data_IF_715803874536
#
_entry.id   IF_715803874536
#
_cell.length_a   1.000
_cell.length_b   1.000
_cell.length_c   1.000
_cell.angle_alpha   90.00
_cell.angle_beta   90.00
_cell.angle_gamma   90.00
#
_symmetry.space_group_name_H-M   'P 1'
#
loop_
_entity.id
_entity.type
_entity.pdbx_description
1 polymer ?
#
# COMPACT_ATOMS: atom_id res chain seq x y z
N UNK A 1 9.13 1.96 11.79
CA UNK A 1 10.05 3.01 10.78
C UNK A 1 9.42 3.47 10.02
N UNK A 2 9.00 4.67 9.60
CA UNK A 2 8.60 5.50 9.09
C UNK A 2 9.16 6.00 7.69
N UNK A 3 8.92 6.42 6.70
CA UNK A 3 9.90 6.58 5.48
C UNK A 3 8.98 8.18 5.44
N UNK A 4 9.51 9.42 4.59
CA UNK A 4 9.13 10.30 4.84
C UNK A 4 10.15 10.83 3.74
N UNK A 5 9.74 11.35 2.25
CA UNK A 5 10.60 12.62 1.15
C UNK A 5 11.36 11.43 0.86
N UNK A 6 11.63 10.28 0.65
CA UNK A 6 12.35 9.19 0.84
C UNK A 6 11.81 8.23 -0.41
N UNK A 7 12.84 7.95 -1.82
CA UNK A 7 12.23 7.30 -2.26
C UNK A 7 12.85 5.84 -2.23
N UNK A 8 11.67 4.73 -2.18
CA UNK A 8 11.97 3.80 -2.13
C UNK A 8 11.82 3.03 -3.99
N UNK A 9 13.09 2.44 -3.89
CA UNK A 9 14.25 2.07 -5.04
C UNK A 9 13.60 0.86 -5.81
N UNK A 10 12.83 0.12 -6.77
CA UNK A 10 13.02 -1.18 -7.11
C UNK A 10 13.74 -1.70 -6.60
N UNK A 11 12.99 -3.14 -5.52
CA UNK A 11 13.84 -4.80 -5.64
C UNK A 11 14.80 -5.04 -6.40
N UNK A 12 16.02 -5.34 -6.13
CA UNK A 12 17.10 -6.01 -6.73
C UNK A 12 17.22 -7.57 -7.48
N UNK A 13 15.69 -7.89 -6.55
CA UNK A 13 15.42 -9.43 -7.11
C UNK A 13 13.71 -9.11 -7.75
N UNK A 14 13.86 -7.55 -8.34
CA UNK A 14 12.64 -7.90 -9.24
C UNK A 14 12.56 -8.48 -10.36
N UNK A 15 11.75 -9.41 -10.84
CA UNK A 15 11.63 -10.09 -12.30
C UNK A 15 11.46 -9.51 -13.28
N UNK A 16 10.70 -8.58 -13.41
CA UNK A 16 10.77 -7.40 -14.78
C UNK A 16 11.81 -6.01 -14.91
N UNK A 17 12.19 -6.30 -16.01
CA UNK A 17 12.64 -4.94 -16.43
C UNK A 17 11.98 -3.75 -16.85
N UNK A 18 10.29 -3.92 -16.91
CA UNK A 18 9.57 -2.57 -17.23
C UNK A 18 8.46 -2.42 -16.10
N UNK A 19 7.80 -1.52 -15.59
CA UNK A 19 7.00 -1.80 -14.89
C UNK A 19 5.54 -2.42 -15.72
N UNK A 20 5.13 -2.76 -15.09
CA UNK A 20 3.92 -3.85 -15.18
C UNK A 20 2.29 -3.30 -14.19
N UNK A 21 1.58 -2.68 -15.36
CA UNK A 21 0.57 -1.95 -14.44
C UNK A 21 0.22 -3.89 -13.18
N UNK A 22 -0.28 -3.28 -12.02
CA UNK A 22 -1.10 -4.59 -11.78
C UNK A 22 -2.61 -4.51 -12.03
N UNK A 23 -2.87 -6.23 -11.84
CA UNK A 23 -4.09 -6.28 -12.85
C UNK A 23 -4.65 -7.72 -12.26
N UNK A 24 -5.68 -7.54 -11.71
CA UNK A 24 -6.32 -9.10 -11.64
C UNK A 24 -8.31 -8.75 -11.28
N UNK A 25 -8.16 -10.10 -11.77
CA UNK A 25 -9.59 -10.76 -12.43
C UNK A 25 -10.54 -10.99 -11.04
N UNK A 26 -9.76 -11.27 -10.35
CA UNK A 26 -10.53 -11.59 -8.86
C UNK A 26 -11.90 -10.66 -7.82
N UNK A 27 -12.79 -11.43 -7.72
CA UNK A 27 -14.02 -10.54 -6.86
C UNK A 27 -13.62 -9.55 -6.10
N UNK A 28 -12.79 -9.63 -5.35
CA UNK A 28 -11.84 -8.98 -4.45
C UNK A 28 -11.00 -8.61 -4.53
N UNK A 29 -10.97 -7.06 -4.82
CA UNK A 29 -9.40 -6.74 -5.26
C UNK A 29 -8.15 -6.88 -4.44
N UNK A 30 -6.94 -7.41 -5.09
CA UNK A 30 -5.67 -7.80 -3.99
C UNK A 30 -4.92 -6.46 -3.85
N UNK A 31 -4.28 -6.40 -2.20
CA UNK A 31 -3.65 -5.85 -1.69
C UNK A 31 -2.53 -4.79 -2.87
N UNK A 32 -2.22 -5.36 -3.64
CA UNK A 32 -1.06 -4.79 -4.75
C UNK A 32 -1.92 -3.83 -5.63
N UNK A 33 -3.07 -4.04 -5.90
CA UNK A 33 -4.24 -3.50 -7.20
C UNK A 33 -4.98 -2.32 -5.93
N UNK A 34 -4.73 -2.28 -4.58
CA UNK A 34 -5.60 -1.31 -3.97
C UNK A 34 -4.61 -0.21 -3.62
N UNK A 35 -3.22 -0.64 -3.70
CA UNK A 35 -2.23 -0.09 -3.14
C UNK A 35 -1.65 0.92 -4.46
N UNK A 36 -1.86 -0.02 -5.83
CA UNK A 36 -1.48 1.18 -7.09
C UNK A 36 -2.49 1.93 -7.19
N UNK A 37 -3.66 1.96 -7.03
CA UNK A 37 -5.16 3.06 -7.67
C UNK A 37 -4.78 3.93 -6.27
N UNK A 38 -4.53 3.38 -5.02
CA UNK A 38 -4.70 4.93 -4.43
C UNK A 38 -3.43 5.53 -4.43
N UNK A 39 -1.89 4.96 -4.70
CA UNK A 39 -1.18 6.10 -5.18
C UNK A 39 -1.19 6.47 -6.40
N UNK A 40 -1.74 6.29 -7.19
CA UNK A 40 -1.86 6.73 -8.38
C UNK A 40 -2.79 7.85 -8.82
N UNK A 41 -3.78 7.79 -7.86
CA UNK A 41 -5.39 8.33 -7.80
C UNK A 41 -4.79 9.77 -6.83
N UNK A 42 -4.21 9.56 -5.94
CA UNK A 42 -4.03 10.90 -5.01
C UNK A 42 -2.35 10.34 -4.91
N UNK A 43 -1.61 10.96 -5.70
CA UNK A 43 -0.01 11.41 -5.91
C UNK A 43 0.06 12.64 -4.43
N UNK A 44 1.41 11.91 -3.93
CA UNK A 44 1.90 12.85 -2.40
C UNK A 44 1.02 12.80 -0.87
N UNK A 45 -0.24 12.20 -1.22
CA UNK A 45 -1.47 12.06 -0.04
C UNK A 45 -0.75 11.67 0.86
N UNK A 46 -0.62 10.75 0.86
CA UNK A 46 -0.40 9.55 1.98
C UNK A 46 0.90 9.14 2.40
N UNK A 47 1.45 9.22 3.06
CA UNK A 47 2.70 8.74 4.40
C UNK A 47 2.48 6.95 3.92
N UNK A 48 3.51 6.38 4.75
CA UNK A 48 3.52 4.70 4.65
C UNK A 48 2.80 4.40 5.39
N UNK A 49 2.31 5.05 6.35
CA UNK A 49 1.58 4.21 7.72
C UNK A 49 -0.19 4.68 6.95
N UNK A 50 0.29 5.70 6.87
CA UNK A 50 -1.39 6.42 6.24
C UNK A 50 -1.70 5.47 5.06
N UNK A 51 -0.44 4.98 3.84
CA UNK A 51 -0.80 4.07 2.59
C UNK A 51 -1.57 2.66 3.50
N UNK A 52 -0.91 2.04 4.20
CA UNK A 52 -0.87 0.83 4.87
C UNK A 52 -2.43 0.72 5.65
N UNK A 53 -2.46 1.52 6.33
CA UNK A 53 -3.77 2.12 6.76
C UNK A 53 -5.10 1.94 5.78
N UNK A 54 -5.18 2.50 4.80
CA UNK A 54 -6.26 2.80 3.82
C UNK A 54 -6.10 1.58 2.87
N UNK A 55 -4.94 1.16 2.49
CA UNK A 55 -5.05 -0.18 2.05
C UNK A 55 -5.74 -1.55 2.96
N UNK A 56 -5.61 -1.24 4.28
CA UNK A 56 -6.06 -2.46 5.36
C UNK A 56 -7.85 -1.92 5.03
N UNK A 57 -8.30 -0.80 5.10
CA UNK A 57 -9.84 -0.33 5.08
C UNK A 57 -10.52 -0.57 4.15
N UNK A 58 -9.80 -0.40 2.81
CA UNK A 58 -10.52 -0.79 1.25
C UNK A 58 -10.43 -2.06 1.22
N UNK A 59 -9.38 -3.19 1.83
CA UNK A 59 -9.89 -4.89 1.84
C UNK A 59 -10.51 -5.01 2.44
N UNK A 60 -10.41 -4.62 3.71
CA UNK A 60 -11.52 -5.59 4.39
C UNK A 60 -13.02 -4.61 4.26
N UNK A 61 -12.99 -3.42 3.27
CA UNK A 61 -14.47 -3.17 3.16
C UNK A 61 -14.92 -1.82 4.25
N UNK A 62 -14.03 -1.68 5.15
CA UNK A 62 -13.90 -0.47 6.57
C UNK A 62 -14.20 0.87 6.46
N UNK A 63 -14.11 0.93 5.32
CA UNK A 63 -14.29 2.40 4.51
C UNK A 63 -15.00 3.51 5.17
N UNK A 64 -16.11 3.23 5.36
CA UNK A 64 -17.86 3.80 5.77
C UNK A 64 -17.61 3.62 7.24
N UNK A 65 -17.01 3.15 7.70
CA UNK A 65 -16.14 3.39 9.23
C UNK A 65 -16.58 4.79 10.18
N UNK A 66 -17.06 5.12 11.15
CA UNK A 66 -16.93 6.13 11.91
C UNK A 66 -15.50 6.40 12.23
N UNK A 67 -14.88 7.93 12.33
CA UNK A 67 -13.88 8.32 12.69
C UNK A 67 -13.31 7.52 13.63
N UNK A 68 -13.94 7.15 15.23
CA UNK A 68 -13.81 7.09 16.11
C UNK A 68 -13.42 5.18 16.19
N UNK A 69 -14.40 4.95 15.30
CA UNK A 69 -13.84 3.05 14.80
C UNK A 69 -12.43 3.38 14.01
N UNK A 70 -12.60 4.00 13.02
CA UNK A 70 -11.42 4.50 12.41
C UNK A 70 -9.69 4.13 13.24
N UNK A 71 -10.15 4.87 14.25
CA UNK A 71 -9.01 5.59 15.42
C UNK A 71 -8.85 3.85 15.95
N UNK A 72 -9.52 3.32 16.19
CA UNK A 72 -9.86 1.98 16.67
C UNK A 72 -8.93 0.98 16.37
N UNK A 73 -9.45 0.63 14.97
CA UNK A 73 -8.80 -0.18 13.82
C UNK A 73 -7.37 0.58 13.42
N UNK A 74 -6.92 1.60 13.49
CA UNK A 74 -5.74 1.87 13.37
C UNK A 74 -4.47 1.74 14.03
N UNK A 75 -5.29 2.07 15.59
CA UNK A 75 -4.44 1.64 16.76
C UNK A 75 -3.98 0.07 16.86
N UNK A 76 -5.14 -0.90 16.53
CA UNK A 76 -5.05 -2.45 16.61
C UNK A 76 -4.28 -2.96 15.13
N UNK A 77 -4.54 -2.17 13.95
CA UNK A 77 -3.59 -2.34 12.82
C UNK A 77 -2.06 -2.30 13.27
N UNK A 78 -1.17 -1.05 14.00
CA UNK A 78 -0.16 -1.20 14.06
C UNK A 78 0.29 -1.46 15.84
N UNK A 79 -0.20 -1.65 16.23
CA UNK A 79 0.15 -2.79 17.35
C UNK A 79 1.03 -4.04 16.90
N UNK A 80 0.75 -4.42 15.89
CA UNK A 80 1.14 -5.81 15.17
C UNK A 80 2.53 -4.72 13.93
N UNK A 81 3.94 -5.30 13.88
CA UNK A 81 4.18 -5.41 13.30
C UNK A 81 4.26 -5.49 11.81
N UNK A 82 4.40 -4.00 10.56
CA UNK A 82 4.16 -4.81 9.21
C UNK A 82 5.85 -4.40 8.42
N UNK A 83 5.62 -4.99 7.27
CA UNK A 83 6.58 -5.19 6.55
C UNK A 83 6.81 -3.42 5.97
N UNK A 84 8.51 -3.32 4.89
CA UNK A 84 8.23 -2.17 4.70
C UNK A 84 8.08 -2.21 3.14
N UNK A 85 8.12 -0.61 3.11
CA UNK A 85 7.69 -0.63 1.71
C UNK A 85 8.26 -0.99 0.74
N UNK A 86 10.11 -1.35 0.75
CA UNK A 86 10.21 -2.04 -0.01
C UNK A 86 9.85 -3.78 -0.31
N UNK A 87 9.12 -4.17 0.61
CA UNK A 87 8.58 -5.66 0.53
C UNK A 87 6.92 -5.48 -0.20
N UNK A 88 6.59 -4.48 -0.44
CA UNK A 88 5.38 -4.48 -0.94
C UNK A 88 5.32 -4.69 -2.45
N UNK A 89 4.33 -5.31 -3.05
CA UNK A 89 4.42 -6.11 -4.48
C UNK A 89 4.61 -5.11 -5.21
N UNK A 90 4.34 -3.59 -5.10
CA UNK A 90 4.70 -2.90 -6.51
C UNK A 90 6.14 -2.53 -6.71
N UNK A 91 6.94 -2.55 -5.40
CA UNK A 91 8.41 -2.28 -5.80
C UNK A 91 9.36 -3.91 -5.95
N UNK A 92 8.32 -4.63 -5.49
CA UNK A 92 9.35 -6.07 -5.20
C UNK A 92 9.24 -6.99 -7.02
N UNK A 93 7.79 -6.69 -6.99
CA UNK A 93 7.28 -7.67 -8.65
C UNK A 93 6.91 -6.76 -9.48
N UNK A 94 6.45 -5.66 -9.57
CA UNK A 94 5.80 -5.02 -10.97
C UNK A 94 6.74 -3.80 -11.27
N UNK A 95 7.59 -3.83 -10.48
CA UNK A 95 8.88 -2.76 -11.40
C UNK A 95 8.68 -1.53 -11.06
N UNK A 96 7.95 -1.19 -9.88
CA UNK A 96 8.01 0.30 -9.25
C UNK A 96 8.79 0.46 -8.36
N UNK A 97 8.97 2.07 -8.51
CA UNK A 97 9.57 2.94 -7.47
C UNK A 97 8.25 3.44 -6.49
N UNK A 98 8.63 3.84 -5.40
CA UNK A 98 7.38 4.29 -4.63
C UNK A 98 8.09 5.67 -3.58
N UNK A 99 7.33 6.87 -3.61
CA UNK A 99 7.92 8.35 -3.21
C UNK A 99 6.71 8.65 -1.90
#
# INVERSE_FOLDING_TARGET
MSYKETFITIAPDCPVDKSELPFSNRIKKPIHLIQYELLTENPYKYDHKELVFEVYIHKEGLINKSETEKKEIRENLFSKGHPCLRAFALTKRYGFGAH
#
